data_IF_316922338246
#
_entry.id   IF_316922338246
#
_cell.length_a   1.000
_cell.length_b   1.000
_cell.length_c   1.000
_cell.angle_alpha   90.00
_cell.angle_beta   90.00
_cell.angle_gamma   90.00
#
_symmetry.space_group_name_H-M   'P 1'
#
loop_
_entity.id
_entity.type
_entity.pdbx_description
1 polymer ?
#
# COMPACT_ATOMS: atom_id res chain seq x y z
N UNK A 1 -53.28 30.32 37.86
CA UNK A 1 -52.87 28.31 38.52
C UNK A 1 -53.44 27.23 37.42
N UNK A 2 -52.97 26.25 37.10
CA UNK A 2 -51.72 25.17 37.48
C UNK A 2 -53.18 23.87 36.87
N UNK A 3 -52.19 22.97 36.39
CA UNK A 3 -51.72 21.92 36.25
C UNK A 3 -52.77 21.08 35.32
N UNK A 4 -52.66 19.93 34.68
CA UNK A 4 -51.43 18.90 33.87
C UNK A 4 -51.84 18.86 32.77
N UNK A 5 -50.65 17.77 32.59
CA UNK A 5 -50.62 17.03 31.14
C UNK A 5 -51.33 15.76 31.50
N UNK A 6 -51.94 15.30 30.09
CA UNK A 6 -51.90 13.57 29.66
C UNK A 6 -51.45 13.43 28.52
N UNK A 7 -50.45 12.90 28.13
CA UNK A 7 -49.86 12.32 26.85
C UNK A 7 -51.10 11.40 25.97
N UNK A 8 -50.98 11.56 24.56
CA UNK A 8 -51.33 10.65 24.13
C UNK A 8 -50.79 10.42 22.95
N UNK A 9 -50.40 9.34 22.28
CA UNK A 9 -49.87 8.77 20.64
C UNK A 9 -48.01 8.98 20.64
N UNK A 10 -47.80 7.81 21.03
CA UNK A 10 -46.29 7.23 20.35
C UNK A 10 -46.93 6.54 18.92
N UNK A 11 -45.98 6.84 18.15
CA UNK A 11 -45.15 5.66 16.75
C UNK A 11 -46.35 5.14 16.17
N UNK A 12 -46.24 5.54 14.35
CA UNK A 12 -46.00 4.70 13.71
C UNK A 12 -45.57 5.19 12.41
N UNK A 13 -44.07 5.09 12.07
CA UNK A 13 -44.04 4.91 10.63
C UNK A 13 -43.82 6.19 9.27
N UNK A 14 -42.85 6.91 9.92
CA UNK A 14 -42.47 7.75 8.60
C UNK A 14 -41.62 6.90 7.53
N UNK A 15 -42.54 6.94 6.42
CA UNK A 15 -41.96 6.10 4.98
C UNK A 15 -41.00 6.69 4.59
N UNK A 16 -39.92 6.32 4.75
CA UNK A 16 -38.51 6.59 4.03
C UNK A 16 -38.12 5.07 3.51
N UNK A 17 -38.52 4.52 2.81
CA UNK A 17 -37.92 3.59 1.86
C UNK A 17 -36.89 4.63 0.79
N UNK A 18 -35.70 4.31 1.84
CA UNK A 18 -34.72 4.92 1.05
C UNK A 18 -34.46 3.77 0.53
N UNK A 19 -34.48 3.25 -0.72
CA UNK A 19 -34.02 2.60 -2.11
C UNK A 19 -32.27 2.78 -2.00
N UNK A 20 -32.04 3.33 -0.83
CA UNK A 20 -30.10 3.14 -0.68
C UNK A 20 -29.95 1.53 -1.57
N UNK A 21 -29.62 1.32 -3.16
CA UNK A 21 -29.24 1.11 -3.56
C UNK A 21 -28.25 1.93 -3.68
N UNK A 22 -26.80 1.21 -2.80
CA UNK A 22 -25.67 1.92 -2.86
C UNK A 22 -25.05 1.00 -4.07
N UNK A 23 -25.40 1.76 -5.47
CA UNK A 23 -24.33 1.26 -6.24
C UNK A 23 -23.09 0.93 -6.08
N UNK A 24 -23.09 -0.18 -6.26
CA UNK A 24 -21.33 -1.13 -5.69
C UNK A 24 -20.64 -0.59 -6.17
N UNK A 25 -19.22 0.51 -5.79
CA UNK A 25 -18.76 1.23 -6.52
C UNK A 25 -17.58 0.40 -7.52
N UNK A 26 -17.70 0.47 -8.57
CA UNK A 26 -16.79 -0.31 -9.21
C UNK A 26 -15.49 0.42 -10.19
N UNK A 27 -14.28 -0.09 -10.16
CA UNK A 27 -13.40 0.51 -10.96
C UNK A 27 -13.08 0.15 -12.16
N UNK A 28 -13.48 0.81 -12.91
CA UNK A 28 -13.48 -0.04 -14.74
C UNK A 28 -11.57 -0.21 -15.10
N UNK A 29 -11.12 -1.16 -14.61
CA UNK A 29 -10.00 -1.92 -14.82
C UNK A 29 -10.13 -2.01 -16.90
N UNK A 30 -8.92 -0.77 -17.70
CA UNK A 30 -9.17 -1.01 -18.70
C UNK A 30 -7.85 -1.72 -19.47
N UNK A 31 -7.11 -2.65 -18.69
CA UNK A 31 -5.67 -3.21 -18.51
C UNK A 31 -6.47 -4.32 -17.56
N UNK A 32 -5.37 -5.73 -18.41
CA UNK A 32 -5.28 -6.84 -16.92
C UNK A 32 -4.42 -6.35 -16.02
N UNK A 33 -4.98 -6.22 -14.59
CA UNK A 33 -4.14 -5.97 -13.63
C UNK A 33 -3.84 -7.25 -12.96
N UNK A 34 -1.92 -7.47 -12.84
CA UNK A 34 -1.77 -8.58 -12.42
C UNK A 34 -0.62 -8.58 -11.60
N UNK A 35 -0.56 -9.23 -10.56
CA UNK A 35 0.72 -9.59 -9.69
C UNK A 35 1.77 -10.87 -10.24
N UNK A 36 1.60 -11.27 -11.29
CA UNK A 36 2.64 -12.18 -12.54
C UNK A 36 4.08 -10.99 -12.25
N UNK A 37 5.03 -11.99 -11.76
CA UNK A 37 6.43 -11.63 -11.67
C UNK A 37 6.81 -10.06 -10.44
N UNK A 38 5.81 -10.00 -9.55
CA UNK A 38 6.03 -9.15 -8.36
C UNK A 38 7.39 -9.59 -7.47
N UNK A 39 7.87 -10.64 -7.87
CA UNK A 39 9.11 -11.28 -7.06
C UNK A 39 10.21 -10.72 -7.89
N UNK A 40 10.65 -9.98 -8.74
CA UNK A 40 11.28 -9.88 -10.12
C UNK A 40 11.38 -8.23 -10.80
N UNK A 41 10.06 -8.03 -11.37
CA UNK A 41 9.88 -6.91 -11.60
C UNK A 41 8.34 -6.28 -10.99
N UNK A 42 8.47 -4.70 -11.65
CA UNK A 42 6.96 -4.22 -11.25
C UNK A 42 5.70 -4.67 -11.78
N UNK A 43 4.53 -4.63 -10.64
CA UNK A 43 3.59 -5.22 -11.46
C UNK A 43 2.46 -4.30 -10.78
N UNK A 44 1.57 -3.97 -11.78
CA UNK A 44 0.44 -3.01 -12.41
C UNK A 44 -0.61 -2.86 -11.38
N UNK A 45 -1.06 -4.36 -10.75
CA UNK A 45 -1.92 -4.61 -9.76
C UNK A 45 -1.20 -3.91 -8.44
N UNK A 46 -0.06 -4.35 -8.17
CA UNK A 46 1.02 -4.16 -6.51
C UNK A 46 1.11 -2.36 -6.57
N UNK A 47 1.02 -1.52 -7.68
CA UNK A 47 1.20 -0.04 -7.99
C UNK A 47 -0.10 0.22 -7.48
N UNK A 48 -1.14 -0.20 -7.42
CA UNK A 48 -2.14 0.35 -7.30
C UNK A 48 -2.54 0.14 -5.37
N UNK A 49 -1.96 -1.06 -5.20
CA UNK A 49 -1.59 -1.39 -3.59
C UNK A 49 -0.11 -0.45 -2.99
N UNK A 50 1.23 -0.05 -4.04
CA UNK A 50 1.63 0.97 -3.17
C UNK A 50 1.11 1.99 -2.73
N UNK A 51 1.00 2.63 -3.42
CA UNK A 51 0.26 3.90 -3.93
C UNK A 51 -1.13 3.95 -2.96
N UNK A 52 -2.04 2.96 -2.59
CA UNK A 52 -2.76 3.04 -1.41
C UNK A 52 -1.97 3.32 -0.07
N UNK A 53 -0.99 2.77 -0.13
CA UNK A 53 -0.59 2.46 0.99
C UNK A 53 0.32 3.98 1.68
N UNK A 54 1.04 4.68 0.11
CA UNK A 54 1.23 5.67 0.39
C UNK A 54 0.54 6.80 0.69
N UNK A 55 -0.60 6.60 0.33
CA UNK A 55 -1.87 7.42 0.28
C UNK A 55 -2.67 7.53 1.74
N UNK A 56 -2.97 6.29 2.06
CA UNK A 56 -3.48 6.42 3.64
C UNK A 56 -2.47 6.55 4.28
N UNK A 57 -1.42 6.55 4.25
CA UNK A 57 0.00 7.16 5.29
C UNK A 57 -0.12 8.66 5.36
N UNK A 58 -0.27 9.37 4.48
CA UNK A 58 0.31 10.54 3.59
C UNK A 58 1.96 10.89 4.06
N UNK A 59 2.25 9.16 3.32
CA UNK A 59 3.95 9.66 3.01
C UNK A 59 4.29 9.89 1.77
N UNK A 60 5.85 10.21 1.47
CA UNK A 60 6.55 10.28 0.52
C UNK A 60 6.56 9.22 -0.23
N UNK A 61 7.05 8.16 0.50
CA UNK A 61 7.33 6.72 -0.09
C UNK A 61 6.32 5.77 0.44
N UNK A 62 5.88 4.43 -0.72
CA UNK A 62 5.82 3.12 -0.10
C UNK A 62 6.65 1.90 -0.49
N UNK A 63 6.46 1.22 0.51
CA UNK A 63 7.30 0.01 0.30
C UNK A 63 6.21 -0.93 0.51
N UNK A 64 6.74 -2.45 0.13
CA UNK A 64 5.78 -3.75 0.15
C UNK A 64 6.39 -4.27 -0.71
N UNK A 65 7.17 -5.34 0.27
CA UNK A 65 7.78 -6.81 -0.25
C UNK A 65 6.74 -7.43 -1.20
N UNK A 66 7.35 -8.33 -1.94
CA UNK A 66 6.75 -9.36 -2.67
C UNK A 66 6.01 -10.67 -2.27
N UNK A 67 6.61 -10.87 -0.97
CA UNK A 67 5.83 -11.49 -0.06
C UNK A 67 4.21 -11.67 0.08
N UNK A 68 4.21 -10.30 0.35
CA UNK A 68 2.61 -10.14 0.54
C UNK A 68 1.77 -10.08 -0.85
N UNK A 69 2.14 -10.77 -1.39
CA UNK A 69 1.00 -10.61 -2.56
C UNK A 69 0.27 -12.49 -2.70
N UNK A 70 -0.46 -13.07 -3.06
CA UNK A 70 -0.73 -14.20 -4.36
C UNK A 70 -0.71 -13.97 -5.68
N UNK A 71 -1.13 -14.71 -6.12
CA UNK A 71 -1.19 -14.86 -7.64
C UNK A 71 -2.90 -14.49 -7.94
N UNK A 72 -2.85 -13.52 -8.21
CA UNK A 72 -4.12 -12.99 -8.83
C UNK A 72 -4.16 -11.97 -10.01
N UNK A 73 -5.36 -12.05 -11.25
CA UNK A 73 -5.39 -11.25 -12.22
C UNK A 73 -6.76 -10.46 -12.22
N UNK A 74 -6.69 -9.31 -12.56
CA UNK A 74 -8.15 -8.87 -12.21
C UNK A 74 -8.55 -8.40 -14.06
N UNK A 75 -9.32 -8.81 -14.95
CA UNK A 75 -9.53 -9.21 -16.03
C UNK A 75 -9.97 -7.24 -16.55
N UNK A 76 -9.99 -7.13 -17.78
CA UNK A 76 -10.28 -5.88 -18.06
C UNK A 76 -12.32 -6.00 -17.91
N UNK A 77 -12.41 -4.46 -17.08
CA UNK A 77 -14.05 -4.49 -16.74
C UNK A 77 -14.42 -4.30 -15.26
N UNK A 78 -15.70 -3.97 -15.27
CA UNK A 78 -15.81 -3.18 -13.95
C UNK A 78 -15.26 -4.75 -13.02
N UNK A 79 -14.39 -3.89 -11.92
CA UNK A 79 -14.23 -4.65 -10.48
C UNK A 79 -14.67 -3.79 -9.41
N UNK A 80 -14.72 -5.18 -8.12
CA UNK A 80 -15.23 -4.45 -6.90
C UNK A 80 -13.97 -3.69 -6.44
N UNK A 81 -13.92 -3.39 -4.91
CA UNK A 81 -12.82 -3.16 -4.32
C UNK A 81 -12.36 -4.11 -3.88
N UNK A 82 -13.04 -5.31 -2.96
CA UNK A 82 -12.90 -6.55 -2.50
C UNK A 82 -12.02 -7.27 -3.54
N UNK A 83 -11.85 -7.03 -5.05
CA UNK A 83 -11.76 -8.02 -6.01
C UNK A 83 -10.05 -7.89 -5.58
N UNK A 84 -10.09 -6.45 -5.77
CA UNK A 84 -8.46 -6.23 -5.10
C UNK A 84 -8.01 -6.89 -4.02
N UNK A 85 -8.61 -6.46 -3.13
CA UNK A 85 -7.98 -6.72 -1.62
C UNK A 85 -7.48 -8.76 -1.78
N UNK A 86 -8.18 -9.49 -2.39
CA UNK A 86 -7.86 -10.89 -3.36
C UNK A 86 -6.24 -10.80 -3.11
N UNK A 87 -5.73 -9.83 -3.84
CA UNK A 87 -4.39 -10.23 -4.07
C UNK A 87 -2.92 -9.97 -2.85
N UNK A 88 -3.83 -9.50 -1.38
CA UNK A 88 -3.27 -9.46 -0.19
C UNK A 88 -3.22 -10.46 0.38
N UNK A 89 -2.10 -11.10 0.95
CA UNK A 89 -1.95 -12.40 1.75
C UNK A 89 -2.23 -12.45 3.37
N UNK A 90 -1.97 -10.80 3.40
CA UNK A 90 -1.60 -10.28 5.21
C UNK A 90 -2.67 -8.94 4.98
N UNK A 91 -4.03 -8.98 4.51
CA UNK A 91 -4.66 -7.65 4.45
C UNK A 91 -4.41 -6.84 5.84
N UNK A 92 -4.90 -7.80 7.05
CA UNK A 92 -4.59 -7.47 8.73
C UNK A 92 -3.55 -6.32 8.64
N UNK A 93 -2.43 -6.40 8.39
CA UNK A 93 -1.05 -6.01 8.66
C UNK A 93 -1.19 -4.59 8.40
N UNK A 94 -1.05 -3.64 9.66
CA UNK A 94 -1.33 -2.26 9.83
C UNK A 94 -0.12 -1.64 8.92
N UNK A 95 -0.62 -0.28 8.42
CA UNK A 95 0.75 0.42 7.46
C UNK A 95 1.15 1.33 8.94
N UNK A 96 2.43 1.42 8.80
CA UNK A 96 3.47 1.73 9.71
C UNK A 96 4.22 2.92 8.87
N UNK A 97 4.81 4.04 9.29
CA UNK A 97 5.33 5.20 8.77
C UNK A 97 6.46 5.26 9.64
N UNK A 98 7.83 5.37 8.62
CA UNK A 98 9.21 5.33 9.01
C UNK A 98 9.93 6.48 8.59
N UNK A 99 10.69 7.47 9.47
CA UNK A 99 11.59 7.99 9.16
C UNK A 99 12.83 7.65 8.45
N UNK A 100 13.23 7.13 7.08
CA UNK A 100 14.66 6.78 6.72
C UNK A 100 15.17 7.71 6.18
N UNK A 101 16.22 7.60 6.03
CA UNK A 101 17.52 7.98 5.53
C UNK A 101 17.76 7.91 4.25
N UNK A 102 17.73 8.48 3.24
CA UNK A 102 18.20 7.83 1.78
C UNK A 102 19.46 6.62 1.75
N UNK A 103 20.36 6.76 2.88
CA UNK A 103 21.14 5.87 3.13
C UNK A 103 20.09 4.39 3.28
N UNK A 104 19.83 4.45 4.32
CA UNK A 104 18.75 3.61 4.34
C UNK A 104 18.24 2.80 3.61
N UNK A 105 17.20 3.68 2.75
CA UNK A 105 16.29 3.36 1.48
C UNK A 105 17.28 3.00 0.18
N UNK A 106 18.42 3.17 0.02
CA UNK A 106 19.63 2.42 -0.68
C UNK A 106 19.76 1.26 -0.39
N UNK A 107 20.21 0.86 1.08
CA UNK A 107 20.13 -0.43 1.66
C UNK A 107 19.78 -1.11 1.32
N UNK A 108 18.21 -0.77 1.60
CA UNK A 108 16.89 -1.89 1.09
C UNK A 108 16.68 -2.22 0.15
N UNK A 109 16.80 -1.20 -1.41
CA UNK A 109 16.71 -1.26 -2.33
C UNK A 109 17.67 -2.84 -2.80
N UNK A 110 19.18 -1.84 -2.39
CA UNK A 110 19.82 -3.15 -3.36
C UNK A 110 19.58 -4.73 -2.06
N UNK A 111 19.25 -4.80 -1.43
CA UNK A 111 18.99 -6.15 -0.46
C UNK A 111 17.67 -6.58 -1.45
N UNK A 112 16.74 -5.67 -1.79
CA UNK A 112 15.31 -6.47 -2.60
C UNK A 112 16.04 -6.90 -3.74
N UNK A 113 16.92 -6.16 -4.59
CA UNK A 113 17.24 -6.95 -5.80
C UNK A 113 18.40 -7.76 -5.05
N UNK A 114 19.41 -8.38 -4.74
CA UNK A 114 19.96 -9.01 -4.11
C UNK A 114 20.15 -10.35 -4.61
N UNK A 115 19.14 -11.12 -4.75
CA UNK A 115 18.79 -12.20 -5.66
C UNK A 115 18.58 -12.01 -7.12
N UNK A 116 18.06 -10.66 -7.67
CA UNK A 116 18.06 -10.99 -8.97
C UNK A 116 18.90 -11.75 -9.73
N UNK A 117 18.48 -12.50 -11.13
CA UNK A 117 17.37 -12.45 -11.25
C UNK A 117 16.39 -13.47 -10.91
N UNK A 118 17.02 -14.12 -9.94
CA UNK A 118 16.09 -15.09 -9.28
C UNK A 118 14.73 -14.42 -8.39
N UNK A 119 13.55 -15.58 -8.38
CA UNK A 119 12.08 -14.55 -7.43
C UNK A 119 13.00 -14.64 -6.36
N UNK A 120 12.64 -13.72 -5.35
CA UNK A 120 12.44 -13.09 -4.62
C UNK A 120 11.60 -12.41 -3.59
N UNK A 121 10.94 -13.17 -2.27
CA UNK A 121 9.86 -13.04 -1.62
C UNK A 121 10.30 -11.59 -1.14
N UNK A 122 11.34 -11.01 -1.03
CA UNK A 122 11.90 -9.52 -0.08
C UNK A 122 11.96 -8.62 -1.49
N UNK A 123 11.60 -8.89 -2.72
CA UNK A 123 11.45 -7.78 -3.55
C UNK A 123 10.73 -6.87 -3.36
N UNK A 124 10.65 -5.72 -3.50
CA UNK A 124 9.82 -4.36 -3.19
C UNK A 124 9.63 -3.58 -4.03
N UNK A 125 7.98 -3.74 -3.78
CA UNK A 125 7.43 -2.72 -5.30
C UNK A 125 7.26 -1.55 -4.14
N UNK A 126 7.15 -0.90 -5.21
CA UNK A 126 7.59 0.58 -4.70
C UNK A 126 6.47 1.74 -5.09
N UNK A 127 6.20 3.05 -4.60
CA UNK A 127 5.47 4.05 -4.99
C UNK A 127 6.48 5.65 -4.37
N UNK A 128 6.05 6.39 -4.82
CA UNK A 128 6.71 7.32 -4.87
C UNK A 128 8.22 7.90 -5.11
N UNK A 129 8.61 6.68 -5.62
CA UNK A 129 10.18 6.47 -5.86
C UNK A 129 10.06 6.13 -7.42
N UNK A 130 11.20 6.37 -8.31
CA UNK A 130 11.83 5.63 -9.38
C UNK A 130 12.84 4.93 -8.89
N UNK A 131 13.57 3.58 -9.51
CA UNK A 131 14.63 2.99 -9.47
C UNK A 131 14.87 2.41 -10.36
N UNK A 132 16.20 3.02 -10.79
CA UNK A 132 17.18 2.27 -12.23
C UNK A 132 18.18 0.76 -11.44
N UNK A 133 18.00 0.18 -12.16
CA UNK A 133 18.94 -0.68 -11.83
C UNK A 133 19.85 -1.69 -12.91
N UNK A 134 20.86 -1.98 -12.61
CA UNK A 134 21.56 -2.69 -13.28
C UNK A 134 21.94 -4.36 -12.96
N UNK A 135 21.50 -5.02 -13.38
CA UNK A 135 21.80 -6.76 -12.85
C UNK A 135 22.89 -6.94 -13.11
N UNK A 136 23.77 -6.42 -14.03
CA UNK A 136 24.88 -7.18 -14.45
C UNK A 136 26.12 -6.42 -13.21
N UNK A 137 25.94 -5.60 -12.42
CA UNK A 137 26.49 -4.78 -12.05
C UNK A 137 27.12 -5.95 -10.13
N UNK A 138 27.75 -6.17 -9.36
CA UNK A 138 28.16 -6.72 -8.51
C UNK A 138 26.73 -6.62 -7.64
N UNK A 139 26.53 -7.41 -6.44
CA UNK A 139 26.02 -7.58 -5.39
C UNK A 139 25.93 -6.51 -4.57
N UNK A 140 24.77 -5.41 -4.02
CA UNK A 140 25.36 -4.54 -3.57
C UNK A 140 25.05 -3.01 -4.18
N UNK A 141 25.61 -3.07 -5.86
CA UNK A 141 26.06 -1.90 -6.30
C UNK A 141 24.89 -2.08 -7.57
N UNK A 142 23.36 -3.02 -7.95
CA UNK A 142 23.06 -2.91 -9.19
C UNK A 142 22.17 -1.70 -8.63
N UNK A 143 21.28 -1.28 -7.67
CA UNK A 143 20.51 0.20 -7.47
C UNK A 143 21.74 1.16 -8.50
N UNK A 144 21.22 1.58 -9.62
CA UNK A 144 22.07 3.26 -10.08
C UNK A 144 21.95 4.18 -9.73
N UNK A 145 20.23 4.30 -9.34
CA UNK A 145 19.59 5.44 -9.07
C UNK A 145 18.31 5.46 -8.75
N UNK A 146 17.57 6.02 -7.74
CA UNK A 146 16.53 6.29 -6.92
C UNK A 146 16.56 7.70 -7.17
N UNK A 147 15.02 8.29 -7.36
CA UNK A 147 14.44 9.66 -7.83
C UNK A 147 13.22 9.23 -6.66
N UNK A 148 12.96 10.46 -6.24
CA UNK A 148 11.99 10.74 -5.24
C UNK A 148 11.29 11.54 -5.90
N UNK A 149 9.79 11.29 -6.49
CA UNK A 149 9.28 12.28 -7.68
C UNK A 149 10.37 12.41 -8.80
N UNK A 150 10.84 13.45 -9.30
CA UNK A 150 11.79 14.21 -9.47
C UNK A 150 13.37 14.49 -9.35
N UNK A 151 13.59 14.65 -8.08
CA UNK A 151 14.77 14.95 -7.21
C UNK A 151 15.77 13.62 -7.17
N UNK A 152 17.02 13.40 -7.51
CA UNK A 152 17.73 12.55 -7.22
C UNK A 152 17.65 12.47 -5.46
N UNK A 153 17.68 10.87 -4.89
CA UNK A 153 17.86 10.44 -3.85
C UNK A 153 18.87 11.28 -2.77
N UNK A 154 18.77 12.37 -2.03
CA UNK A 154 19.45 12.40 -0.89
C UNK A 154 20.08 11.18 0.16
N UNK A 155 21.04 11.49 0.24
CA UNK A 155 21.40 10.05 1.26
C UNK A 155 21.26 10.31 2.42
N UNK A 156 21.46 11.72 3.01
CA UNK A 156 21.34 11.95 4.44
C UNK A 156 20.21 12.82 4.41
N UNK A 157 19.36 13.27 3.90
CA UNK A 157 17.83 13.14 3.60
C UNK A 157 16.73 12.11 4.69
N UNK A 158 16.35 12.90 5.60
CA UNK A 158 14.98 11.81 6.32
C UNK A 158 13.96 12.01 5.16
N UNK A 159 12.94 10.54 4.76
CA UNK A 159 12.02 10.31 3.92
C UNK A 159 11.14 10.04 4.92
N UNK A 160 9.49 10.71 4.82
CA UNK A 160 8.36 9.77 5.27
C UNK A 160 8.09 8.44 4.12
N UNK A 161 8.81 7.34 5.02
CA UNK A 161 8.60 6.20 4.45
C UNK A 161 7.14 4.63 4.82
N UNK A 162 6.02 4.83 4.44
CA UNK A 162 5.21 4.08 4.55
C UNK A 162 5.40 2.60 4.29
N UNK A 163 5.36 1.36 5.08
CA UNK A 163 5.06 -0.15 4.78
C UNK A 163 4.48 -0.87 5.74
N UNK A 164 3.83 -2.16 5.50
CA UNK A 164 3.41 -2.83 6.36
C UNK A 164 4.15 -2.87 7.97
N UNK A 165 3.39 -3.00 9.10
CA UNK A 165 4.03 -3.65 10.23
C UNK A 165 4.73 -5.02 10.25
N UNK A 166 5.11 -5.84 9.84
CA UNK A 166 6.58 -6.41 9.89
C UNK A 166 7.46 -6.87 8.96
N UNK A 167 7.58 -5.78 7.61
CA UNK A 167 8.73 -4.95 7.09
C UNK A 167 9.31 -3.74 7.84
N UNK A 168 8.04 -2.87 8.60
CA UNK A 168 8.66 -2.30 9.35
C UNK A 168 9.75 -2.58 10.45
N UNK A 169 9.14 -3.94 10.80
CA UNK A 169 9.60 -4.41 12.01
C UNK A 169 10.81 -4.98 11.63
N UNK A 170 11.66 -4.90 10.28
CA UNK A 170 12.82 -5.93 9.82
C UNK A 170 12.49 -7.28 9.29
N UNK A 171 11.45 -7.94 9.44
CA UNK A 171 11.24 -8.81 8.44
C UNK A 171 11.91 -8.99 7.20
N UNK A 172 11.78 -10.11 6.75
CA UNK A 172 12.83 -10.39 5.27
C UNK A 172 14.49 -9.93 5.42
N UNK A 173 14.95 -9.61 6.54
CA UNK A 173 16.38 -9.20 6.76
C UNK A 173 16.49 -7.94 6.37
N UNK A 174 15.43 -6.93 6.07
CA UNK A 174 15.35 -5.49 6.13
C UNK A 174 15.42 -4.95 7.59
N UNK A 175 15.73 -5.49 8.92
CA UNK A 175 16.70 -5.17 10.32
C UNK A 175 17.81 -4.44 9.88
N UNK A 176 18.67 -5.10 8.72
CA UNK A 176 19.79 -4.70 8.09
C UNK A 176 20.08 -2.92 7.83
N UNK A 177 19.06 -2.80 7.13
CA UNK A 177 18.58 -1.36 6.86
C UNK A 177 17.97 -0.40 7.58
N UNK A 178 17.30 -0.69 8.60
CA UNK A 178 16.31 -0.44 10.04
C UNK A 178 16.21 -0.65 11.15
N UNK A 179 16.11 0.16 11.60
CA UNK A 179 15.59 -0.37 13.12
C UNK A 179 14.27 -0.13 13.39
N UNK A 180 13.39 -0.72 14.80
CA UNK A 180 12.26 -0.10 15.21
C UNK A 180 12.70 1.79 15.79
N UNK A 181 13.84 2.21 16.17
CA UNK A 181 13.93 3.78 16.52
C UNK A 181 13.60 4.72 15.26
N UNK A 182 13.77 3.97 13.94
CA UNK A 182 13.04 4.27 12.97
C UNK A 182 11.60 4.74 12.71
N UNK A 183 10.87 4.36 13.53
CA UNK A 183 9.60 4.16 13.18
C UNK A 183 8.88 5.47 13.48
N UNK A 184 8.22 6.46 13.01
CA UNK A 184 7.44 7.63 13.72
C UNK A 184 6.05 7.37 13.62
N UNK A 185 5.42 6.64 13.22
CA UNK A 185 3.97 6.06 13.71
C UNK A 185 3.30 5.00 13.10
N UNK A 186 2.55 4.42 13.67
CA UNK A 186 1.40 3.14 13.15
C UNK A 186 -0.03 4.06 12.94
N UNK A 187 -0.38 3.49 11.89
CA UNK A 187 -1.59 4.44 11.31
C UNK A 187 -2.68 3.77 11.91
N UNK A 188 -2.79 2.90 12.20
CA UNK A 188 -3.91 1.89 12.72
C UNK A 188 -5.05 1.54 11.49
N UNK A 189 -4.61 1.85 10.20
CA UNK A 189 -5.20 1.76 8.83
C UNK A 189 -4.40 0.30 8.32
N UNK A 190 -5.67 -0.76 8.28
CA UNK A 190 -5.01 -1.89 7.52
C UNK A 190 -5.09 -1.85 6.25
N UNK A 191 -3.95 -2.82 5.83
CA UNK A 191 -3.66 -2.73 4.03
C UNK A 191 -4.95 -2.96 3.21
N UNK A 192 -6.02 -4.07 3.95
CA UNK A 192 -7.09 -3.82 3.08
C UNK A 192 -8.46 -2.81 3.07
N UNK A 193 -8.08 -1.84 4.25
CA UNK A 193 -8.55 -0.97 4.42
C UNK A 193 -8.04 -0.15 3.28
N UNK A 194 -7.16 0.23 4.04
CA UNK A 194 -6.12 1.46 3.06
C UNK A 194 -6.59 1.37 1.66
N UNK A 195 -6.44 0.07 0.95
CA UNK A 195 -6.80 -0.42 -0.57
C UNK A 195 -8.19 -0.16 -1.23
N UNK A 196 -8.87 -0.62 -0.10
CA UNK A 196 -10.87 -0.64 -0.27
C UNK A 196 -11.15 1.07 -0.47
N UNK A 197 -10.55 2.01 0.67
CA UNK A 197 -11.05 3.07 0.15
C UNK A 197 -10.04 3.72 -0.64
N UNK A 198 -8.72 3.81 -1.45
CA UNK A 198 -7.90 4.12 -2.50
C UNK A 198 -8.69 3.76 -3.50
N UNK A 199 -9.58 2.48 -4.04
CA UNK A 199 -10.26 2.37 -5.06
C UNK A 199 -11.35 2.39 -5.00
N UNK A 200 -12.15 2.61 -4.19
CA UNK A 200 -13.70 3.64 -4.05
C UNK A 200 -12.94 4.80 -4.73
N UNK A 201 -11.90 5.95 -3.92
CA UNK A 201 -11.70 7.26 -4.32
C UNK A 201 -11.08 7.07 -5.96
N UNK A 202 -11.20 6.31 -6.29
CA UNK A 202 -10.65 5.98 -8.08
C UNK A 202 -11.82 6.35 -8.96
N UNK A 203 -12.65 5.84 -8.27
CA UNK A 203 -14.32 5.45 -8.71
C UNK A 203 -15.71 7.01 -8.97
N UNK A 204 -14.98 7.71 -8.20
CA UNK A 204 -15.58 8.82 -8.57
C UNK A 204 -15.16 10.03 -9.37
#
# INVERSE_FOLDING_TARGET
MSHSVVAKLALVAMLINCSWFASAQTLQVRTPLSTENVRTEESSLVDLVADAIRSAAGAEIALIAATSFSELTIPTGPAKPEDFERALVFRGDSIVVMKLTGAQLLRALEHAFSLYPAKSAAFLQVSGITVTADPSAPRGERIKEVRVQKETLDKTRKYAVAMPAPLAGGALVYSKAWSREDVDRDTKITLGEALRQYVSSLSE
#
